data_IF_791440244013
#
_entry.id   IF_791440244013
#
_cell.length_a   1.000
_cell.length_b   1.000
_cell.length_c   1.000
_cell.angle_alpha   90.00
_cell.angle_beta   90.00
_cell.angle_gamma   90.00
#
_symmetry.space_group_name_H-M   'P 1'
#
loop_
_entity.id
_entity.type
_entity.pdbx_description
1 polymer ?
#
# COMPACT_ATOMS: atom_id res chain seq x y z
N UNK A 1 27.38 -14.05 44.22
CA UNK A 1 26.66 -13.38 43.06
C UNK A 1 26.23 -11.45 43.44
N UNK A 2 26.83 -10.82 43.35
CA UNK A 2 26.79 -9.34 43.74
C UNK A 2 25.81 -8.94 43.37
N UNK A 3 24.67 -8.54 44.23
CA UNK A 3 23.51 -7.40 43.31
C UNK A 3 24.40 -6.44 43.19
N UNK A 4 24.16 -5.83 41.77
CA UNK A 4 24.56 -4.58 41.06
C UNK A 4 23.35 -3.69 42.07
N UNK A 5 24.38 -3.30 42.71
CA UNK A 5 23.59 -2.35 43.81
C UNK A 5 23.39 -0.51 43.11
N UNK A 6 22.54 -0.46 42.25
CA UNK A 6 21.85 0.51 41.39
C UNK A 6 21.10 1.54 42.32
N UNK A 7 20.82 3.21 42.72
CA UNK A 7 20.64 3.07 43.94
C UNK A 7 19.90 4.14 42.69
N UNK A 8 18.89 5.04 42.99
CA UNK A 8 18.06 5.89 42.15
C UNK A 8 17.48 7.26 42.98
N UNK A 9 18.04 8.10 42.71
CA UNK A 9 17.84 9.26 43.78
C UNK A 9 16.62 10.32 42.39
N UNK A 10 14.95 10.52 43.22
CA UNK A 10 14.97 11.69 42.44
C UNK A 10 15.03 13.17 43.10
N UNK A 11 15.40 13.79 42.73
CA UNK A 11 15.61 15.42 42.77
C UNK A 11 14.82 16.56 42.24
N UNK A 12 14.24 17.24 43.35
CA UNK A 12 13.07 18.00 42.75
C UNK A 12 13.57 19.48 42.01
N UNK A 13 14.66 18.85 41.32
CA UNK A 13 15.41 20.08 39.97
C UNK A 13 14.42 19.74 38.74
N UNK A 14 14.44 18.93 38.58
CA UNK A 14 13.67 18.16 37.10
C UNK A 14 14.80 16.76 36.87
N UNK A 15 15.81 16.29 37.24
CA UNK A 15 17.06 15.67 37.10
C UNK A 15 16.51 14.42 38.10
N UNK A 16 17.24 13.18 37.78
CA UNK A 16 17.38 12.14 38.25
C UNK A 16 19.01 11.21 38.31
N UNK A 17 19.23 11.26 39.46
CA UNK A 17 20.82 10.71 39.77
C UNK A 17 20.73 9.27 40.32
N UNK A 18 21.37 8.75 39.34
CA UNK A 18 21.81 6.89 39.67
C UNK A 18 23.34 7.07 39.82
N UNK A 19 22.93 6.54 41.26
CA UNK A 19 24.20 5.85 42.18
C UNK A 19 24.46 4.75 41.61
N UNK A 20 25.47 4.12 41.08
CA UNK A 20 26.21 3.15 40.93
C UNK A 20 27.39 2.54 41.87
N UNK A 21 26.90 1.85 42.88
CA UNK A 21 27.98 1.30 44.23
C UNK A 21 28.90 1.06 43.24
N UNK A 22 28.99 -0.05 42.46
CA UNK A 22 29.84 -1.17 41.70
C UNK A 22 31.02 -0.24 41.13
N UNK A 23 30.90 1.13 40.35
CA UNK A 23 31.63 1.99 40.02
C UNK A 23 32.44 3.13 40.73
N UNK A 24 31.58 3.11 41.98
CA UNK A 24 31.40 4.69 42.56
C UNK A 24 31.08 5.83 41.74
N UNK A 25 30.05 5.55 40.79
CA UNK A 25 30.19 6.63 39.55
C UNK A 25 28.43 7.32 39.83
N UNK A 26 28.12 8.30 39.52
CA UNK A 26 26.75 8.94 39.76
C UNK A 26 26.36 9.48 38.68
N UNK A 27 25.33 8.80 37.58
CA UNK A 27 25.03 9.34 36.35
C UNK A 27 23.89 10.63 36.38
N UNK A 28 23.79 11.51 36.21
CA UNK A 28 22.58 12.36 36.35
C UNK A 28 22.01 12.51 34.75
N UNK A 29 20.51 11.97 34.95
CA UNK A 29 19.61 12.16 34.05
C UNK A 29 18.54 13.62 33.98
N UNK A 30 18.27 14.16 33.01
CA UNK A 30 17.15 14.88 32.98
C UNK A 30 15.81 14.27 32.79
N UNK A 31 14.61 14.82 33.45
CA UNK A 31 13.53 14.03 32.69
C UNK A 31 13.57 14.41 31.30
N UNK A 32 13.21 13.38 30.38
CA UNK A 32 12.46 13.76 29.07
C UNK A 32 10.98 14.73 28.95
N UNK A 33 10.62 15.54 28.44
CA UNK A 33 9.51 16.33 28.61
C UNK A 33 8.70 15.54 27.75
N UNK A 34 7.11 16.15 27.46
CA UNK A 34 6.05 15.51 26.82
C UNK A 34 6.57 15.50 25.44
N UNK A 35 7.52 16.64 24.90
CA UNK A 35 7.20 16.64 23.50
C UNK A 35 8.26 15.82 22.47
N UNK A 36 9.78 15.39 24.02
CA UNK A 36 10.32 14.46 23.30
C UNK A 36 9.82 13.04 23.20
N UNK A 37 9.23 12.30 24.12
CA UNK A 37 8.64 11.12 24.31
C UNK A 37 7.16 11.26 23.03
N UNK A 38 6.56 12.59 22.77
CA UNK A 38 5.47 12.30 21.63
C UNK A 38 6.18 12.66 20.33
N UNK A 39 7.23 12.58 20.05
CA UNK A 39 7.96 13.08 18.94
C UNK A 39 8.87 11.55 18.58
N UNK A 40 9.13 11.05 19.68
CA UNK A 40 9.90 9.45 19.73
C UNK A 40 8.57 8.16 19.20
N UNK A 41 7.55 8.66 19.74
CA UNK A 41 6.35 7.83 19.54
C UNK A 41 6.03 7.99 18.24
N UNK A 42 5.49 9.41 17.58
CA UNK A 42 5.50 9.42 16.22
C UNK A 42 6.35 9.28 15.34
N UNK A 43 7.93 9.09 15.70
CA UNK A 43 8.76 8.42 15.08
C UNK A 43 8.77 7.05 14.51
N UNK A 44 8.70 6.44 15.71
CA UNK A 44 8.33 4.62 15.92
C UNK A 44 7.35 4.50 14.94
N UNK A 45 5.89 5.50 15.10
CA UNK A 45 4.47 4.92 14.80
C UNK A 45 5.11 5.17 12.91
N UNK A 46 6.13 6.04 12.50
CA UNK A 46 5.94 6.48 10.86
C UNK A 46 7.04 5.18 10.47
N UNK A 47 7.68 4.71 11.24
CA UNK A 47 8.64 3.27 10.65
C UNK A 47 7.94 2.21 11.01
N UNK A 48 6.89 2.07 11.71
CA UNK A 48 5.88 0.92 11.86
C UNK A 48 5.03 0.76 10.36
N UNK A 49 4.43 2.23 10.39
CA UNK A 49 3.47 1.76 9.69
C UNK A 49 3.99 2.15 7.95
N UNK A 50 4.78 2.58 7.71
CA UNK A 50 5.64 2.61 5.87
C UNK A 50 5.65 1.16 5.79
N UNK A 51 6.17 0.45 6.20
CA UNK A 51 6.64 -0.90 5.68
C UNK A 51 5.30 -1.60 5.66
N UNK A 52 4.17 -1.59 6.60
CA UNK A 52 3.48 -2.05 7.37
C UNK A 52 2.06 -1.90 6.08
N UNK A 53 2.17 -0.34 4.99
CA UNK A 53 1.43 -0.30 3.97
C UNK A 53 2.29 -0.87 2.63
N UNK A 54 3.02 -0.72 2.57
CA UNK A 54 4.02 -1.43 1.54
C UNK A 54 3.91 -2.86 1.48
N UNK A 55 4.19 -3.67 2.24
CA UNK A 55 4.05 -4.72 2.50
C UNK A 55 2.68 -5.54 2.12
N UNK A 56 1.37 -5.35 1.90
CA UNK A 56 0.36 -5.58 1.31
C UNK A 56 -0.11 -5.05 -0.44
N UNK A 57 0.30 -4.10 -0.44
CA UNK A 57 0.72 -3.03 -1.49
C UNK A 57 0.94 -3.54 -2.76
N UNK A 58 2.24 -4.03 -2.79
CA UNK A 58 3.10 -4.51 -3.53
C UNK A 58 2.96 -5.70 -4.00
N UNK A 59 2.86 -6.77 -3.74
CA UNK A 59 2.09 -8.05 -3.81
C UNK A 59 0.91 -8.39 -4.47
N UNK A 60 -0.09 -7.55 -3.80
CA UNK A 60 -1.64 -6.95 -4.49
C UNK A 60 -1.05 -6.05 -5.84
N UNK A 61 -0.64 -5.19 -6.04
CA UNK A 61 -0.07 -4.50 -7.61
C UNK A 61 0.48 -5.39 -8.29
N UNK A 62 1.46 -6.14 -8.32
CA UNK A 62 2.27 -7.02 -9.02
C UNK A 62 1.29 -8.12 -9.09
N UNK A 63 0.88 -9.01 -8.47
CA UNK A 63 -0.44 -10.15 -8.65
C UNK A 63 -1.08 -9.54 -10.11
N UNK A 64 -1.97 -8.60 -9.65
CA UNK A 64 -2.77 -7.84 -10.62
C UNK A 64 -2.28 -7.33 -12.01
N UNK A 65 -1.21 -6.39 -11.99
CA UNK A 65 -0.18 -5.99 -12.78
C UNK A 65 -0.02 -6.88 -13.93
N UNK A 66 1.09 -8.01 -13.57
CA UNK A 66 1.60 -9.00 -13.98
C UNK A 66 0.35 -10.38 -14.62
N UNK A 67 -0.32 -10.25 -13.91
CA UNK A 67 -1.72 -11.13 -14.79
C UNK A 67 -2.23 -10.42 -16.10
N UNK A 68 -2.50 -9.69 -15.64
CA UNK A 68 -3.21 -8.47 -16.50
C UNK A 68 -2.78 -8.24 -17.85
N UNK A 69 -1.06 -7.77 -17.72
CA UNK A 69 -0.24 -7.58 -18.91
C UNK A 69 0.29 -9.19 -19.63
N UNK A 70 0.13 -10.19 -18.94
CA UNK A 70 0.52 -11.70 -19.73
C UNK A 70 -0.29 -12.03 -20.92
N UNK A 71 0.18 -12.57 -21.52
CA UNK A 71 -0.42 -13.28 -22.79
C UNK A 71 -1.85 -13.65 -21.92
N UNK A 72 -2.20 -14.10 -21.14
CA UNK A 72 -3.81 -14.69 -20.61
C UNK A 72 -4.47 -13.18 -20.75
N UNK A 73 -4.03 -11.99 -20.58
CA UNK A 73 -4.60 -11.05 -20.59
C UNK A 73 -5.88 -11.25 -18.79
N UNK A 74 -5.66 -12.10 -18.40
CA UNK A 74 -6.51 -12.09 -17.16
C UNK A 74 -5.84 -12.63 -15.68
N UNK A 75 -6.71 -11.77 -14.92
CA UNK A 75 -6.73 -12.60 -13.61
C UNK A 75 -6.86 -14.24 -13.59
N UNK A 76 -6.56 -14.72 -12.74
CA UNK A 76 -7.22 -16.88 -12.10
C UNK A 76 -8.84 -15.57 -11.81
N UNK A 77 -9.14 -15.11 -11.02
CA UNK A 77 -11.04 -14.58 -10.90
C UNK A 77 -11.71 -14.32 -12.54
N UNK A 78 -10.70 -13.38 -13.45
CA UNK A 78 -11.32 -12.99 -14.97
C UNK A 78 -11.77 -14.23 -15.63
N UNK A 79 -10.47 -15.44 -15.03
CA UNK A 79 -10.06 -16.87 -15.79
C UNK A 79 -11.44 -17.28 -16.09
N UNK A 80 -12.21 -17.31 -14.44
CA UNK A 80 -12.92 -18.06 -13.89
C UNK A 80 -14.58 -17.23 -14.65
N UNK A 81 -14.79 -16.54 -14.66
CA UNK A 81 -15.79 -15.75 -15.46
C UNK A 81 -15.56 -15.39 -16.75
N UNK A 82 -14.85 -15.85 -17.72
CA UNK A 82 -14.41 -15.92 -18.73
C UNK A 82 -14.25 -14.96 -19.50
N UNK A 83 -13.97 -13.25 -18.80
CA UNK A 83 -13.16 -12.23 -19.42
C UNK A 83 -11.94 -12.24 -19.52
N UNK A 84 -11.82 -11.13 -20.15
CA UNK A 84 -10.24 -10.51 -20.42
C UNK A 84 -10.24 -9.15 -20.67
N UNK A 85 -8.95 -8.67 -20.19
CA UNK A 85 -8.75 -6.74 -20.31
C UNK A 85 -8.06 -7.09 -21.60
N UNK A 86 -8.27 -5.84 -22.87
CA UNK A 86 -7.67 -5.40 -23.64
C UNK A 86 -7.39 -4.49 -23.80
N UNK A 87 -6.65 -3.75 -24.63
CA UNK A 87 -6.07 -1.91 -24.57
C UNK A 87 -7.14 -1.88 -25.78
N UNK A 88 -7.97 -0.34 -25.73
CA UNK A 88 -9.05 0.15 -26.44
C UNK A 88 -8.52 0.03 -27.96
N UNK A 89 -6.98 -0.06 -28.27
CA UNK A 89 -6.60 -0.82 -29.69
C UNK A 89 -6.39 -1.50 -30.25
N UNK A 90 -7.70 -2.35 -29.67
CA UNK A 90 -7.38 -4.34 -29.34
C UNK A 90 -5.94 -4.72 -29.04
N UNK A 91 -5.11 -4.06 -29.20
CA UNK A 91 -4.06 -4.75 -28.55
C UNK A 91 -3.67 -5.48 -27.22
N UNK A 92 -2.67 -6.29 -26.57
CA UNK A 92 -2.31 -6.67 -25.18
C UNK A 92 -1.89 -5.68 -24.36
N UNK A 93 -2.64 -6.01 -23.54
CA UNK A 93 -2.45 -4.68 -22.04
C UNK A 93 -1.01 -4.46 -21.83
N UNK A 94 -0.08 -3.30 -21.84
CA UNK A 94 0.84 -3.31 -20.87
C UNK A 94 1.17 -3.46 -19.65
N UNK A 95 1.93 -3.34 -19.37
CA UNK A 95 2.46 -3.07 -17.90
C UNK A 95 2.68 -2.25 -17.46
N UNK A 96 2.42 -1.04 -17.74
CA UNK A 96 2.03 0.06 -17.58
C UNK A 96 0.79 0.56 -18.01
N UNK A 97 -0.27 0.25 -18.81
CA UNK A 97 -1.44 0.30 -18.45
C UNK A 97 -2.13 -0.39 -17.24
N UNK A 98 -1.67 -1.81 -16.93
CA UNK A 98 -2.21 -2.19 -16.08
C UNK A 98 -1.68 -1.82 -14.83
N UNK A 99 -0.50 -1.37 -14.30
CA UNK A 99 -0.02 -0.85 -13.32
C UNK A 99 -1.23 0.92 -12.68
N UNK A 100 -1.23 1.54 -14.07
CA UNK A 100 -1.92 2.62 -14.01
C UNK A 100 -3.48 2.30 -13.80
N UNK A 101 -3.78 1.10 -14.11
CA UNK A 101 -5.44 0.69 -14.03
C UNK A 101 -5.56 -0.01 -12.25
N UNK A 102 -4.61 -0.32 -11.96
CA UNK A 102 -4.44 -0.60 -10.20
C UNK A 102 -4.05 0.64 -9.30
N UNK A 103 -3.88 1.50 -9.78
CA UNK A 103 -3.33 2.80 -9.03
C UNK A 103 -4.83 3.93 -9.24
N UNK A 104 -5.11 3.54 -10.18
CA UNK A 104 -6.54 4.26 -11.09
C UNK A 104 -7.32 3.95 -9.75
N UNK A 105 -7.45 2.45 -9.07
CA UNK A 105 -8.76 2.39 -7.96
C UNK A 105 -8.55 3.25 -7.16
N UNK A 106 -7.26 3.93 -6.61
CA UNK A 106 -7.27 4.78 -5.32
C UNK A 106 -7.88 5.95 -5.82
N UNK A 107 -8.10 6.83 -7.48
CA UNK A 107 -8.91 7.90 -7.45
C UNK A 107 -10.52 7.37 -7.17
N UNK A 108 -11.12 6.01 -7.46
CA UNK A 108 -12.59 5.98 -7.34
C UNK A 108 -12.67 5.77 -5.48
N UNK A 109 -11.75 5.72 -5.24
CA UNK A 109 -11.92 5.51 -3.08
C UNK A 109 -12.00 7.13 -2.95
N UNK A 110 -11.03 8.11 -3.46
CA UNK A 110 -10.74 9.43 -3.75
C UNK A 110 -12.26 9.87 -4.10
N UNK A 111 -12.93 9.57 -5.30
CA UNK A 111 -13.78 10.02 -5.62
C UNK A 111 -15.47 9.95 -4.73
N UNK A 112 -15.35 8.80 -3.77
CA UNK A 112 -16.12 8.11 -2.76
C UNK A 112 -17.20 7.45 -3.67
N UNK A 113 -16.30 6.35 -4.57
CA UNK A 113 -16.80 5.56 -5.76
C UNK A 113 -17.61 5.84 -6.80
N UNK A 114 -18.15 7.00 -6.77
CA UNK A 114 -18.58 7.82 -8.24
C UNK A 114 -18.06 7.29 -9.49
N UNK A 115 -16.46 7.12 -9.55
CA UNK A 115 -15.38 6.54 -10.62
C UNK A 115 -16.46 5.00 -11.28
N UNK A 116 -17.12 4.16 -9.84
CA UNK A 116 -17.59 3.04 -10.91
C UNK A 116 -18.95 3.23 -11.31
N UNK A 117 -19.40 4.18 -11.07
CA UNK A 117 -20.82 4.56 -11.17
C UNK A 117 -21.05 4.48 -12.92
N UNK A 118 -19.54 5.22 -13.73
CA UNK A 118 -19.17 5.78 -15.20
C UNK A 118 -19.76 3.91 -15.89
N UNK A 119 -19.42 3.06 -15.29
CA UNK A 119 -19.67 1.97 -16.03
C UNK A 119 -21.32 1.68 -16.16
N UNK A 120 -22.39 2.40 -15.12
CA UNK A 120 -23.92 2.03 -16.30
C UNK A 120 -23.64 3.31 -17.21
N UNK A 121 -23.48 4.13 -17.43
CA UNK A 121 -23.65 5.36 -18.42
C UNK A 121 -22.65 4.84 -19.40
N UNK A 122 -21.64 4.69 -19.24
CA UNK A 122 -20.59 4.59 -20.72
C UNK A 122 -21.03 2.90 -21.22
N UNK A 123 -20.72 3.82 -22.99
CA UNK A 123 -20.95 2.56 -24.06
C UNK A 123 -20.60 1.54 -23.64
N UNK A 124 -19.40 1.71 -23.51
CA UNK A 124 -17.75 0.48 -23.27
C UNK A 124 -17.76 -0.43 -22.24
N UNK A 125 -19.04 0.29 -21.30
CA UNK A 125 -18.99 -0.04 -20.14
C UNK A 125 -17.26 -0.13 -19.17
N UNK A 126 -17.20 0.64 -19.34
CA UNK A 126 -15.99 1.60 -18.35
C UNK A 126 -15.88 2.18 -17.26
N UNK A 127 -15.06 1.34 -16.17
CA UNK A 127 -14.78 2.47 -14.63
C UNK A 127 -13.69 3.57 -15.22
N UNK A 128 -13.71 4.61 -14.37
CA UNK A 128 -13.12 5.48 -14.27
C UNK A 128 -11.37 5.37 -14.60
N UNK A 129 -10.94 4.09 -13.88
CA UNK A 129 -9.60 3.61 -13.82
C UNK A 129 -9.66 2.73 -15.56
N UNK A 130 -10.26 2.37 -15.95
CA UNK A 130 -10.25 1.77 -17.24
C UNK A 130 -10.28 2.48 -17.81
N UNK A 131 -10.90 3.69 -18.56
CA UNK A 131 -10.61 4.86 -19.02
C UNK A 131 -9.29 5.54 -18.92
N UNK A 132 -8.87 5.79 -17.64
CA UNK A 132 -7.04 6.57 -17.52
C UNK A 132 -6.13 5.43 -17.73
N UNK A 133 -6.49 4.33 -17.84
CA UNK A 133 -5.79 3.12 -18.33
C UNK A 133 -6.06 2.87 -19.52
N UNK A 134 -6.42 3.52 -20.51
CA UNK A 134 -7.01 2.96 -22.25
C UNK A 134 -7.39 1.80 -22.21
N UNK A 135 -8.10 0.84 -21.11
CA UNK A 135 -8.31 -0.34 -21.10
C UNK A 135 -10.07 -0.77 -20.87
N UNK A 136 -10.10 -2.04 -21.98
CA UNK A 136 -11.34 -2.20 -21.94
C UNK A 136 -11.83 -4.20 -21.07
N UNK A 137 -12.55 -4.28 -20.51
CA UNK A 137 -13.40 -5.78 -19.96
C UNK A 137 -14.13 -6.54 -21.31
N UNK A 138 -13.72 -7.33 -21.95
CA UNK A 138 -13.90 -8.34 -22.75
C UNK A 138 -14.56 -9.77 -22.99
N UNK A 139 -15.56 -10.21 -23.08
CA UNK A 139 -16.13 -11.36 -23.44
C UNK A 139 -15.97 -12.57 -24.74
N UNK A 140 -14.98 -12.77 -24.88
CA UNK A 140 -15.25 -13.84 -26.11
C UNK A 140 -15.97 -14.82 -26.20
N UNK A 141 -16.81 -14.22 -27.57
CA UNK A 141 -18.26 -14.87 -28.11
C UNK A 141 -18.64 -16.32 -28.84
N UNK A 142 -17.07 -15.27 -29.80
CA UNK A 142 -17.31 -16.63 -30.34
C UNK A 142 -16.17 -16.08 -31.89
N UNK A 143 -15.04 -17.13 -32.61
CA UNK A 143 -14.80 -16.93 -33.53
C UNK A 143 -15.00 -16.77 -34.97
N UNK A 144 -15.41 -15.46 -35.91
CA UNK A 144 -15.38 -15.71 -37.15
C UNK A 144 -14.53 -15.83 -38.39
N UNK A 145 -14.11 -16.46 -39.64
CA UNK A 145 -13.04 -16.22 -40.11
C UNK A 145 -13.79 -15.16 -41.03
N UNK A 146 -12.87 -13.95 -41.31
CA UNK A 146 -13.10 -13.17 -42.62
C UNK A 146 -12.45 -13.87 -43.55
N UNK A 147 -13.88 -13.98 -44.30
CA UNK A 147 -13.54 -14.02 -45.95
C UNK A 147 -13.35 -13.23 -47.06
N UNK A 148 -11.69 -12.96 -47.52
CA UNK A 148 -11.14 -12.51 -48.49
C UNK A 148 -12.17 -12.26 -49.59
#
# INVERSE_FOLDING_TARGET
>A
MLSKEKEIRFTNEGTVELIVKEYNEVIVYQYAGFWERFLARFLDTLIIIIPQLCIPLVPAWLYWSLQQSSEKERTVGQGVAQIKLMSIDGNKVTFGQATGRFFGNFLNVITFFVGYLLFFTGEKKQCLHDMLSGTIVVKEIGRKKINE
#
